data_IF_873374300340
#
_entry.id   IF_873374300340
#
_cell.length_a   1.000
_cell.length_b   1.000
_cell.length_c   1.000
_cell.angle_alpha   90.00
_cell.angle_beta   90.00
_cell.angle_gamma   90.00
#
_symmetry.space_group_name_H-M   'P 1'
#
loop_
_entity.id
_entity.type
_entity.pdbx_description
1 polymer ?
#
# COMPACT_ATOMS: atom_id res chain seq x y z
N UNK A 1 6.89 -3.29 -15.80
CA UNK A 1 7.13 -1.85 -16.29
C UNK A 1 6.54 -1.47 -14.11
N UNK A 2 7.36 -0.28 -13.78
CA UNK A 2 7.70 0.19 -12.64
C UNK A 2 6.31 1.17 -12.44
N UNK A 3 5.10 0.98 -11.39
CA UNK A 3 4.09 2.22 -11.50
C UNK A 3 4.67 2.74 -10.29
N UNK A 4 4.68 4.02 -10.00
CA UNK A 4 4.56 4.38 -8.64
C UNK A 4 2.78 4.59 -8.19
N UNK A 5 2.86 4.07 -7.13
CA UNK A 5 1.35 3.74 -6.35
C UNK A 5 1.33 5.05 -5.03
N UNK A 6 0.55 5.60 -4.88
CA UNK A 6 0.24 6.51 -3.91
C UNK A 6 -0.57 6.23 -3.16
N UNK A 7 -0.29 7.02 -1.57
CA UNK A 7 -1.60 6.87 -0.83
C UNK A 7 -1.45 8.37 -0.33
N UNK A 8 -2.94 8.83 -0.62
CA UNK A 8 -2.86 10.50 -0.01
C UNK A 8 -3.77 10.54 0.94
N UNK A 9 -2.91 11.33 2.23
CA UNK A 9 -3.71 11.41 3.60
C UNK A 9 -4.98 11.93 3.27
N UNK A 10 -6.18 11.37 3.79
CA UNK A 10 -7.66 12.29 4.21
C UNK A 10 -8.12 11.34 2.74
N UNK A 11 -7.80 10.58 1.39
CA UNK A 11 -8.33 10.09 0.78
C UNK A 11 -8.20 8.76 0.70
N UNK A 12 -9.44 7.84 0.94
CA UNK A 12 -9.26 6.66 0.51
C UNK A 12 -8.62 6.27 -0.75
N UNK A 13 -8.34 5.32 -0.66
CA UNK A 13 -7.85 4.04 -1.50
C UNK A 13 -6.48 4.72 -2.39
N UNK A 14 -6.48 4.15 -3.34
CA UNK A 14 -4.76 4.40 -3.91
C UNK A 14 -4.85 4.84 -5.32
N UNK A 15 -3.56 5.74 -5.72
CA UNK A 15 -3.31 6.44 -6.52
C UNK A 15 -2.31 6.15 -7.25
N UNK A 16 -2.13 6.24 -8.55
CA UNK A 16 -1.75 5.64 -9.75
C UNK A 16 -0.82 7.42 -10.28
N UNK A 17 0.83 7.28 -9.86
CA UNK A 17 1.40 8.38 -10.04
C UNK A 17 0.86 8.48 -12.15
N UNK A 18 0.59 9.62 -12.81
CA UNK A 18 -0.03 9.75 -13.96
C UNK A 18 1.60 10.76 -14.95
N UNK A 19 1.57 11.88 -14.07
CA UNK A 19 2.48 12.79 -14.48
C UNK A 19 3.00 13.69 -13.46
N UNK A 20 3.91 14.57 -14.30
CA UNK A 20 4.03 15.41 -13.00
C UNK A 20 4.39 16.70 -13.27
N UNK A 21 3.22 17.83 -12.39
CA UNK A 21 3.19 19.37 -12.94
C UNK A 21 4.49 20.19 -12.13
N UNK A 22 4.22 21.58 -12.20
CA UNK A 22 4.47 22.61 -11.47
C UNK A 22 4.12 22.44 -10.61
N UNK A 23 4.75 22.27 -9.24
CA UNK A 23 4.03 22.33 -8.26
C UNK A 23 3.59 21.23 -7.58
N UNK A 24 2.43 19.90 -8.53
CA UNK A 24 1.88 19.61 -8.32
C UNK A 24 1.94 17.79 -8.48
N UNK A 25 1.28 17.26 -8.71
CA UNK A 25 1.59 15.30 -9.56
C UNK A 25 0.14 15.30 -9.76
N UNK A 26 0.10 15.02 -11.34
CA UNK A 26 -1.23 14.46 -11.76
C UNK A 26 -1.58 12.95 -11.11
N UNK A 27 -2.48 12.11 -10.63
CA UNK A 27 -2.87 10.70 -10.15
C UNK A 27 -4.31 10.59 -10.96
N UNK A 28 -4.52 9.02 -10.81
CA UNK A 28 -5.17 8.53 -11.32
C UNK A 28 -5.59 7.14 -10.24
N UNK A 29 -7.21 7.47 -9.90
CA UNK A 29 -7.91 6.76 -8.90
C UNK A 29 -7.78 5.43 -9.27
N UNK A 30 -7.38 4.54 -8.44
CA UNK A 30 -7.21 3.07 -8.79
C UNK A 30 -8.54 2.59 -8.36
N UNK A 31 -9.23 2.60 -8.84
CA UNK A 31 -10.91 2.69 -8.75
C UNK A 31 -11.64 2.44 -9.88
N UNK A 32 -12.87 1.88 -10.23
CA UNK A 32 -13.89 2.17 -11.50
C UNK A 32 -13.97 3.11 -12.42
N UNK A 33 -13.56 4.23 -11.61
CA UNK A 33 -13.87 5.87 -12.20
C UNK A 33 -12.76 6.21 -12.83
N UNK A 34 -11.52 5.68 -12.91
CA UNK A 34 -10.19 6.00 -12.73
C UNK A 34 -9.89 7.60 -13.23
N UNK A 35 -10.88 8.44 -12.13
CA UNK A 35 -10.63 9.46 -12.50
C UNK A 35 -9.02 10.05 -11.71
N UNK A 36 -8.94 11.10 -12.35
CA UNK A 36 -7.30 11.76 -12.77
C UNK A 36 -7.59 13.07 -11.67
N UNK A 37 -6.99 13.41 -10.82
CA UNK A 37 -6.84 14.71 -10.28
C UNK A 37 -5.45 15.09 -9.89
N UNK A 38 -4.96 16.67 -9.52
CA UNK A 38 -4.25 16.97 -8.94
C UNK A 38 -3.80 16.75 -7.56
N UNK A 39 -2.36 17.08 -6.74
CA UNK A 39 -2.34 16.64 -5.47
C UNK A 39 -1.31 17.66 -5.64
N UNK A 40 -1.15 18.62 -4.52
CA UNK A 40 -0.71 19.43 -4.71
C UNK A 40 0.82 19.40 -3.02
N UNK A 41 1.69 20.24 -3.19
CA UNK A 41 2.52 19.67 -2.11
C UNK A 41 2.01 20.03 -0.66
N UNK A 42 0.87 20.93 -0.53
CA UNK A 42 0.03 20.84 0.78
C UNK A 42 -0.51 19.87 1.27
N UNK A 43 -0.53 18.51 0.13
CA UNK A 43 -1.19 16.86 0.48
C UNK A 43 -0.28 16.06 1.20
N UNK A 44 -0.54 15.33 2.14
CA UNK A 44 0.65 14.03 2.12
C UNK A 44 0.29 13.49 1.41
N UNK A 45 1.36 13.25 0.50
CA UNK A 45 1.77 12.01 -0.60
C UNK A 45 2.87 10.84 -0.65
N UNK A 46 2.17 9.63 0.14
CA UNK A 46 3.27 8.85 0.48
C UNK A 46 3.28 7.76 -1.01
N UNK A 47 4.24 7.52 -1.03
CA UNK A 47 4.17 5.63 -2.04
C UNK A 47 4.82 4.47 -1.66
N UNK A 48 3.77 3.63 -2.00
CA UNK A 48 4.02 2.63 -1.06
C UNK A 48 5.10 1.69 -0.83
N UNK A 49 6.07 1.97 -2.24
CA UNK A 49 7.06 1.74 -2.35
C UNK A 49 8.21 2.09 -0.83
N UNK A 50 7.61 2.90 -0.88
CA UNK A 50 8.53 3.90 0.74
C UNK A 50 7.97 3.77 1.64
N UNK A 51 6.76 2.49 2.33
CA UNK A 51 6.56 2.31 3.35
C UNK A 51 6.81 0.92 4.23
N UNK A 52 7.13 0.10 5.08
CA UNK A 52 8.09 -0.58 5.91
C UNK A 52 6.89 -0.54 7.35
N UNK A 53 6.97 -2.06 7.63
CA UNK A 53 5.79 -2.29 8.93
C UNK A 53 6.89 -2.69 9.70
N UNK A 54 6.39 -2.42 10.92
CA UNK A 54 7.10 -2.84 12.37
C UNK A 54 7.13 -4.25 12.66
N UNK A 55 8.42 -4.78 12.90
CA UNK A 55 8.41 -5.98 13.62
C UNK A 55 8.88 -6.18 14.75
N UNK A 56 9.11 -7.24 14.98
CA UNK A 56 10.14 -7.65 16.63
C UNK A 56 11.52 -7.54 16.02
N UNK A 57 12.25 -7.44 14.96
CA UNK A 57 13.04 -6.99 14.50
C UNK A 57 13.47 -6.15 13.19
N UNK A 58 13.84 -6.19 12.03
CA UNK A 58 13.84 -5.01 11.90
C UNK A 58 12.70 -4.83 10.56
N UNK A 59 12.54 -3.65 10.53
CA UNK A 59 11.19 -3.18 9.75
C UNK A 59 11.68 -4.22 8.01
N UNK A 60 9.90 -4.65 7.88
CA UNK A 60 9.95 -5.24 6.31
C UNK A 60 9.21 -4.51 5.63
N UNK A 61 9.94 -4.56 4.44
CA UNK A 61 9.07 -3.54 3.36
C UNK A 61 7.36 -3.76 2.93
N UNK A 62 6.71 -2.73 2.66
CA UNK A 62 5.31 -3.20 2.28
C UNK A 62 4.85 -4.08 1.03
N UNK A 63 5.90 -3.58 0.52
CA UNK A 63 6.37 -4.85 -1.22
C UNK A 63 6.06 -6.08 -0.38
N UNK A 64 6.75 -6.72 -0.07
CA UNK A 64 7.55 -8.47 0.84
C UNK A 64 6.03 -8.55 1.03
N UNK A 65 5.39 -7.75 2.29
CA UNK A 65 4.49 -7.87 2.99
C UNK A 65 3.09 -8.59 1.50
N UNK A 66 3.11 -7.61 0.82
CA UNK A 66 1.98 -7.52 -0.24
C UNK A 66 2.26 -9.01 -1.10
N UNK A 67 3.73 -9.33 -1.65
CA UNK A 67 3.99 -10.61 -1.72
C UNK A 67 3.92 -11.47 -1.38
N UNK A 68 3.81 -11.49 0.15
CA UNK A 68 3.59 -12.53 0.80
C UNK A 68 1.59 -13.14 0.82
N UNK A 69 1.08 -12.04 0.56
CA UNK A 69 -0.82 -11.96 0.74
C UNK A 69 -0.27 -12.44 -0.61
N UNK A 70 -0.43 -12.11 -1.85
CA UNK A 70 -0.62 -12.75 -2.96
C UNK A 70 0.04 -14.27 -3.18
N UNK A 71 1.08 -14.27 -2.35
CA UNK A 71 1.10 -15.57 -2.55
C UNK A 71 0.28 -16.72 -1.33
N UNK A 72 -0.15 -16.07 -0.72
CA UNK A 72 -1.38 -16.72 0.33
C UNK A 72 -2.49 -16.57 -0.24
N UNK A 73 -2.83 -15.70 -1.19
CA UNK A 73 -4.18 -15.91 -1.82
C UNK A 73 -4.01 -16.63 -3.47
N UNK A 74 -3.17 -16.53 -3.69
CA UNK A 74 -2.82 -17.04 -5.18
C UNK A 74 -3.28 -16.01 -6.26
N UNK A 75 -2.63 -14.65 -5.88
CA UNK A 75 -3.22 -13.81 -6.77
C UNK A 75 -4.75 -13.20 -6.60
N UNK A 76 -5.12 -13.42 -5.94
CA UNK A 76 -6.94 -13.48 -5.51
C UNK A 76 -7.28 -12.60 -4.46
N UNK A 77 -8.20 -11.52 -4.60
CA UNK A 77 -8.64 -10.89 -3.18
C UNK A 77 -8.33 -11.75 -2.00
N UNK A 78 -8.43 -11.08 -0.91
CA UNK A 78 -8.41 -12.00 0.26
C UNK A 78 -9.84 -12.31 0.35
N UNK A 79 -9.98 -13.99 0.71
CA UNK A 79 -11.17 -14.39 0.89
C UNK A 79 -12.00 -13.78 2.16
N UNK A 80 -12.27 -13.64 3.05
CA UNK A 80 -12.89 -13.27 4.20
C UNK A 80 -12.84 -11.54 4.60
N UNK A 81 -14.15 -11.44 5.32
CA UNK A 81 -14.48 -10.06 5.32
C UNK A 81 -13.51 -9.53 6.81
N UNK A 82 -12.30 -8.71 5.59
CA UNK A 82 -11.37 -8.43 6.95
C UNK A 82 -12.35 -7.16 7.67
N UNK A 83 -13.03 -6.78 7.30
CA UNK A 83 -13.27 -5.34 7.63
C UNK A 83 -14.57 -5.68 8.97
N UNK A 84 -14.62 -6.55 9.15
CA UNK A 84 -15.89 -6.45 9.93
C UNK A 84 -15.40 -7.92 10.74
N UNK A 85 -14.32 -8.66 10.47
CA UNK A 85 -13.84 -9.42 11.31
C UNK A 85 -13.55 -9.25 13.14
N UNK A 86 -13.75 -10.06 13.76
CA UNK A 86 -12.91 -9.93 14.84
C UNK A 86 -11.48 -9.47 15.03
N UNK A 87 -10.70 -8.80 15.75
CA UNK A 87 -9.47 -8.52 15.88
C UNK A 87 -8.47 -10.01 15.98
N UNK A 88 -8.73 -10.95 16.75
CA UNK A 88 -8.31 -12.14 16.70
C UNK A 88 -8.03 -12.68 15.66
N UNK A 89 -9.05 -12.61 14.97
CA UNK A 89 -9.26 -13.02 13.44
C UNK A 89 -8.17 -12.09 12.48
N UNK A 90 -8.58 -10.96 12.63
CA UNK A 90 -7.68 -10.58 11.47
C UNK A 90 -6.40 -10.98 11.49
N UNK A 91 -5.54 -10.58 13.16
CA UNK A 91 -4.49 -10.84 13.66
C UNK A 91 -3.87 -12.05 13.24
N UNK A 92 -4.33 -13.53 13.74
CA UNK A 92 -4.34 -14.59 13.11
C UNK A 92 -3.83 -14.72 11.79
N UNK A 93 -4.71 -14.26 10.82
CA UNK A 93 -4.26 -13.77 9.59
C UNK A 93 -3.29 -12.97 9.36
N UNK A 94 -3.02 -12.28 9.62
CA UNK A 94 -1.72 -11.57 9.61
C UNK A 94 -0.62 -11.87 10.18
N UNK A 95 -0.57 -12.80 10.94
CA UNK A 95 0.41 -13.70 11.42
C UNK A 95 1.30 -14.29 10.58
N UNK A 96 0.03 -15.27 9.67
CA UNK A 96 0.08 -15.90 8.83
C UNK A 96 1.33 -15.42 7.91
N UNK A 97 1.32 -14.06 7.22
CA UNK A 97 1.93 -13.31 6.30
C UNK A 97 3.08 -13.13 7.01
N UNK A 98 2.99 -12.43 8.37
CA UNK A 98 4.29 -11.45 8.91
C UNK A 98 4.12 -11.90 10.47
N UNK A 99 4.53 -13.13 10.58
CA UNK A 99 4.95 -13.93 11.81
C UNK A 99 5.59 -12.91 12.93
N UNK A 100 6.06 -12.21 12.89
CA UNK A 100 7.11 -11.30 13.84
C UNK A 100 6.39 -9.70 13.94
N UNK A 101 5.59 -9.62 13.65
CA UNK A 101 4.97 -7.81 13.23
C UNK A 101 4.79 -7.94 14.48
N UNK A 102 5.13 -6.43 15.23
CA UNK A 102 5.16 -5.96 16.40
C UNK A 102 3.49 -5.79 16.53
N UNK A 103 3.24 -6.37 17.80
CA UNK A 103 1.86 -6.40 18.26
C UNK A 103 1.71 -5.03 18.74
N UNK A 104 2.41 -4.24 19.11
CA UNK A 104 1.90 -2.99 20.27
C UNK A 104 2.00 -2.39 19.09
N UNK A 105 2.67 -1.78 18.45
CA UNK A 105 2.89 -0.85 17.33
C UNK A 105 2.30 -0.58 15.81
N UNK A 106 1.82 -2.34 15.55
CA UNK A 106 0.93 -2.24 14.38
C UNK A 106 -0.71 -2.84 14.74
N UNK A 107 -1.16 -1.84 14.65
CA UNK A 107 -2.98 -1.34 14.71
C UNK A 107 -3.62 -2.18 14.22
N UNK A 108 -4.80 -2.86 13.98
CA UNK A 108 -5.60 -3.18 13.65
C UNK A 108 -6.12 -2.24 12.42
N UNK A 109 -6.24 -1.05 12.65
CA UNK A 109 -6.69 -0.20 11.55
C UNK A 109 -5.52 -0.35 10.14
N UNK A 110 -4.56 -0.29 10.84
CA UNK A 110 -3.30 -0.50 9.77
C UNK A 110 -3.21 -2.11 8.59
N UNK A 111 -3.87 -3.46 9.21
CA UNK A 111 -3.61 -4.61 8.77
C UNK A 111 -4.90 -4.81 8.09
N UNK A 112 -6.29 -3.48 8.68
CA UNK A 112 -7.24 -3.33 7.46
C UNK A 112 -6.71 -2.38 6.23
N UNK A 113 -6.07 -1.33 6.30
CA UNK A 113 -5.84 -1.07 5.33
C UNK A 113 -5.01 -1.43 4.34
N UNK A 114 -3.98 -2.31 4.93
CA UNK A 114 -2.97 -3.16 4.20
C UNK A 114 -3.70 -3.83 3.32
N UNK A 115 -4.45 -4.35 3.98
CA UNK A 115 -5.48 -5.91 3.35
C UNK A 115 -6.51 -5.39 2.06
N UNK A 116 -7.23 -3.74 2.65
CA UNK A 116 -7.40 -2.64 1.31
C UNK A 116 -7.14 -2.93 0.16
N UNK A 117 -5.75 -2.32 0.65
CA UNK A 117 -4.34 -1.94 -0.61
C UNK A 117 -4.29 -2.72 -1.28
N UNK A 118 -3.91 -4.06 -1.02
CA UNK A 118 -3.54 -4.99 -1.43
C UNK A 118 -5.22 -5.70 -2.49
N UNK A 119 -6.18 -5.61 -1.85
CA UNK A 119 -7.12 -5.62 -2.71
C UNK A 119 -7.43 -4.99 -4.12
N UNK A 120 -6.96 -3.47 -4.01
CA UNK A 120 -7.71 -2.60 -4.74
C UNK A 120 -6.26 -3.17 -5.63
N UNK A 121 -5.42 -2.97 -5.35
CA UNK A 121 -3.76 -3.37 -6.36
C UNK A 121 -4.32 -4.72 -6.95
N UNK A 122 -4.63 -5.56 -6.09
CA UNK A 122 -5.10 -7.09 -7.20
C UNK A 122 -6.28 -6.93 -8.43
N UNK A 123 -7.23 -6.14 -8.03
CA UNK A 123 -8.16 -6.05 -8.66
C UNK A 123 -7.74 -5.00 -10.01
N UNK A 124 -6.88 -4.34 -10.17
CA UNK A 124 -6.50 -3.05 -11.21
C UNK A 124 -5.25 -3.92 -12.08
N UNK A 125 -5.15 -5.48 -11.60
CA UNK A 125 -4.01 -6.49 -12.47
C UNK A 125 -2.47 -5.79 -12.03
N UNK A 126 -2.31 -5.29 -10.99
CA UNK A 126 -1.13 -5.09 -10.05
C UNK A 126 -0.75 -6.48 -9.24
N UNK A 127 -0.08 -7.15 -9.60
CA UNK A 127 0.33 -8.48 -8.72
C UNK A 127 1.54 -8.60 -8.47
N UNK A 128 2.61 -8.16 -9.18
CA UNK A 128 3.95 -8.18 -9.13
C UNK A 128 4.82 -7.44 -8.08
N UNK A 129 4.06 -7.03 -7.28
CA UNK A 129 4.40 -5.96 -6.42
C UNK A 129 5.86 -5.61 -6.03
N UNK A 130 7.02 -6.59 -6.32
CA UNK A 130 7.86 -6.18 -6.00
C UNK A 130 8.62 -5.73 -7.64
N UNK A 131 8.63 -6.10 -8.61
CA UNK A 131 9.20 -5.55 -9.48
C UNK A 131 8.28 -4.27 -10.23
N UNK A 132 6.76 -4.22 -10.37
CA UNK A 132 6.19 -3.24 -10.34
C UNK A 132 6.15 -1.75 -9.53
N UNK A 133 6.44 -2.32 -8.18
CA UNK A 133 6.18 -0.85 -7.28
C UNK A 133 7.97 -1.04 -6.89
N UNK A 134 8.64 -1.51 -7.29
CA UNK A 134 9.74 -0.80 -6.51
C UNK A 134 10.38 0.63 -6.59
N UNK A 135 10.84 1.49 -5.82
CA UNK A 135 11.57 2.38 -5.87
C UNK A 135 12.22 2.87 -7.40
N UNK A 136 11.74 4.12 -7.84
CA UNK A 136 12.18 4.41 -8.57
C UNK A 136 13.23 5.55 -8.72
N UNK A 137 14.60 5.24 -8.70
CA UNK A 137 15.58 6.19 -9.12
C UNK A 137 15.01 7.63 -9.37
N UNK A 138 15.64 8.33 -9.26
CA UNK A 138 15.21 9.86 -9.59
C UNK A 138 13.76 10.25 -9.66
N UNK A 139 12.97 8.91 -9.28
CA UNK A 139 11.49 9.98 -9.13
C UNK A 139 10.97 9.98 -8.22
N UNK A 140 11.99 11.15 -7.26
CA UNK A 140 11.49 11.58 -6.41
C UNK A 140 10.12 12.24 -6.10
N UNK A 141 9.43 11.93 -5.30
CA UNK A 141 7.67 12.43 -5.31
C UNK A 141 8.13 13.79 -4.23
N UNK A 142 8.86 13.47 -3.35
CA UNK A 142 9.19 14.50 -2.20
C UNK A 142 9.79 13.94 -1.59
N UNK A 143 10.86 14.36 -0.97
CA UNK A 143 11.95 13.71 -0.80
C UNK A 143 11.63 13.56 0.64
N UNK A 144 11.36 12.19 0.50
CA UNK A 144 11.62 11.59 0.88
C UNK A 144 10.97 11.43 2.46
N UNK A 145 10.36 10.72 2.80
CA UNK A 145 9.02 11.02 3.27
C UNK A 145 8.90 9.59 4.13
N UNK A 146 9.04 9.72 5.61
CA UNK A 146 9.76 8.74 6.21
C UNK A 146 7.84 8.75 6.25
N UNK A 147 7.58 6.98 6.67
CA UNK A 147 5.89 7.00 7.14
C UNK A 147 5.83 7.23 9.08
N UNK A 148 5.24 8.29 8.79
CA UNK A 148 4.78 8.56 9.43
C UNK A 148 3.81 8.31 10.67
#
# INVERSE_FOLDING_TARGET
>A
MVQTILSVSGKPGLYKLVSRGKGNLIVEALDDTHKRMPVFATDRVTSLADIAMYTDAEDVPLMTILANLRNKENSNEISFNFKKCKSEELRSYFAEILPGFDRDRVHDSDIRKLFTWYNILVKNGITDFEEEMRPTEGDNIDDRKEME
#
